data_IF_421726266042
#
_entry.id   IF_421726266042
#
_cell.length_a   1.000
_cell.length_b   1.000
_cell.length_c   1.000
_cell.angle_alpha   90.00
_cell.angle_beta   90.00
_cell.angle_gamma   90.00
#
_symmetry.space_group_name_H-M   'P 1'
#
loop_
_entity.id
_entity.type
_entity.pdbx_description
1 polymer ?
#
# COMPACT_ATOMS: atom_id res chain seq x y z
N UNK A 1 -6.02 -54.58 35.17
CA UNK A 1 -6.36 -54.77 34.34
C UNK A 1 -7.48 -53.87 33.59
N UNK A 2 -7.21 -53.40 32.74
CA UNK A 2 -8.76 -52.65 31.79
C UNK A 2 -7.95 -52.28 30.41
N UNK A 3 -8.78 -53.12 29.56
CA UNK A 3 -8.73 -53.61 28.35
C UNK A 3 -9.23 -52.29 27.21
N UNK A 4 -8.59 -51.16 26.94
CA UNK A 4 -9.40 -50.47 26.45
C UNK A 4 -9.25 -50.66 24.75
N UNK A 5 -10.70 -51.06 24.18
CA UNK A 5 -10.63 -51.61 22.77
C UNK A 5 -10.54 -50.31 21.51
N UNK A 6 -9.41 -50.06 20.66
CA UNK A 6 -10.26 -48.75 19.95
C UNK A 6 -10.97 -49.23 18.74
N UNK A 7 -12.10 -48.45 18.40
CA UNK A 7 -12.54 -48.72 17.27
C UNK A 7 -12.09 -47.66 16.55
N UNK A 8 -11.62 -48.28 15.22
CA UNK A 8 -11.26 -47.37 13.76
C UNK A 8 -12.70 -47.56 13.35
N UNK A 9 -12.92 -46.47 12.82
CA UNK A 9 -14.00 -45.76 11.82
C UNK A 9 -13.48 -45.13 10.54
N UNK A 10 -13.48 -46.32 9.28
CA UNK A 10 -13.60 -45.91 8.35
C UNK A 10 -14.40 -44.89 7.33
N UNK A 11 -13.91 -43.98 7.33
CA UNK A 11 -14.66 -42.72 6.25
C UNK A 11 -14.36 -42.96 4.75
N UNK A 12 -15.31 -43.42 3.79
CA UNK A 12 -15.29 -43.48 2.47
C UNK A 12 -15.26 -41.99 1.95
N UNK A 13 -14.62 -41.24 1.23
CA UNK A 13 -14.49 -40.09 0.56
C UNK A 13 -15.16 -40.41 -1.04
N UNK A 14 -16.38 -39.66 -0.86
CA UNK A 14 -16.64 -39.68 -2.21
C UNK A 14 -16.38 -38.63 -2.89
N UNK A 15 -15.36 -38.65 -4.22
CA UNK A 15 -15.30 -37.70 -5.25
C UNK A 15 -16.25 -37.58 -6.36
N UNK A 16 -16.55 -36.63 -6.10
CA UNK A 16 -17.73 -35.74 -6.98
C UNK A 16 -16.47 -34.74 -7.89
N UNK A 17 -16.44 -35.71 -8.97
CA UNK A 17 -16.14 -35.41 -10.71
C UNK A 17 -16.92 -34.43 -11.38
N UNK A 18 -17.40 -33.43 -10.89
CA UNK A 18 -18.16 -32.47 -11.97
C UNK A 18 -17.55 -31.63 -13.16
N UNK A 19 -17.83 -32.83 -14.63
CA UNK A 19 -17.12 -32.07 -15.87
C UNK A 19 -17.99 -30.74 -16.05
N UNK A 20 -17.70 -29.72 -16.35
CA UNK A 20 -18.38 -28.84 -16.82
C UNK A 20 -17.96 -28.43 -17.87
N UNK A 21 -18.63 -28.74 -19.19
CA UNK A 21 -18.48 -28.32 -20.78
C UNK A 21 -18.88 -26.99 -21.03
N UNK A 22 -17.65 -26.83 -21.75
CA UNK A 22 -17.31 -25.09 -22.22
C UNK A 22 -18.51 -24.71 -22.97
N UNK A 23 -18.66 -23.41 -23.16
CA UNK A 23 -19.51 -22.45 -24.04
C UNK A 23 -18.46 -21.57 -24.43
N UNK A 24 -18.22 -21.70 -25.94
CA UNK A 24 -17.72 -21.38 -26.86
C UNK A 24 -18.52 -20.35 -27.36
N UNK A 25 -17.84 -18.71 -27.43
CA UNK A 25 -19.00 -17.56 -27.90
C UNK A 25 -18.23 -16.87 -28.83
N UNK A 26 -18.60 -17.24 -30.35
CA UNK A 26 -17.83 -16.44 -31.16
C UNK A 26 -17.91 -15.12 -31.12
N UNK A 27 -17.24 -14.44 -32.14
CA UNK A 27 -16.99 -13.06 -32.20
C UNK A 27 -17.89 -12.15 -32.66
N UNK A 28 -17.98 -10.97 -32.71
CA UNK A 28 -18.66 -10.14 -33.46
C UNK A 28 -17.41 -8.80 -33.73
N UNK A 29 -17.08 -9.07 -35.30
CA UNK A 29 -16.57 -7.91 -36.08
C UNK A 29 -17.33 -6.92 -36.36
N UNK A 30 -16.81 -5.50 -36.18
CA UNK A 30 -17.34 -4.32 -36.78
C UNK A 30 -16.79 -3.29 -35.88
N UNK A 31 -15.91 -2.83 -36.60
CA UNK A 31 -15.78 -1.92 -38.40
C UNK A 31 -15.61 -0.64 -38.61
N UNK A 32 -14.40 0.44 -38.55
CA UNK A 32 -15.49 1.70 -38.67
C UNK A 32 -14.67 2.48 -37.72
N UNK A 33 -13.04 2.82 -38.02
CA UNK A 33 -12.58 4.32 -39.07
C UNK A 33 -13.25 5.64 -38.14
N UNK A 34 -12.67 6.58 -37.66
CA UNK A 34 -12.77 7.96 -38.32
C UNK A 34 -11.72 8.46 -37.67
N UNK A 35 -10.42 9.07 -38.21
CA UNK A 35 -9.44 10.17 -37.71
C UNK A 35 -10.10 11.44 -37.36
N UNK A 36 -9.50 11.84 -36.42
CA UNK A 36 -10.27 12.95 -35.95
C UNK A 36 -8.48 13.59 -35.29
N UNK A 37 -7.39 14.40 -36.47
CA UNK A 37 -6.49 14.90 -36.26
C UNK A 37 -6.93 16.02 -35.24
N UNK A 38 -5.95 16.41 -33.81
CA UNK A 38 -6.23 17.02 -33.66
C UNK A 38 -5.18 18.53 -33.81
N UNK A 39 -5.27 19.30 -34.65
CA UNK A 39 -4.06 20.31 -34.66
C UNK A 39 -3.68 21.06 -33.55
N UNK A 40 -2.92 20.51 -33.21
CA UNK A 40 -2.25 21.82 -31.73
C UNK A 40 -1.61 22.41 -32.83
N UNK A 41 -1.90 23.55 -32.63
CA UNK A 41 -2.01 25.11 -33.18
C UNK A 41 -0.86 25.88 -32.43
N UNK A 42 0.22 26.14 -33.05
CA UNK A 42 1.84 26.46 -33.26
C UNK A 42 1.46 28.17 -32.32
N UNK A 43 2.15 28.36 -31.15
CA UNK A 43 1.79 29.86 -30.68
C UNK A 43 3.31 30.28 -31.39
N UNK A 44 3.11 31.51 -32.23
CA UNK A 44 3.87 32.20 -32.62
C UNK A 44 4.29 32.94 -32.09
N UNK A 45 5.97 33.24 -32.30
CA UNK A 45 6.99 33.79 -31.21
C UNK A 45 6.45 34.98 -31.25
N UNK A 46 6.17 35.77 -30.28
CA UNK A 46 5.99 37.33 -30.36
C UNK A 46 7.49 37.91 -29.97
N UNK A 47 7.65 38.64 -31.08
CA UNK A 47 9.63 39.44 -31.42
C UNK A 47 8.66 40.67 -30.66
N UNK A 48 9.71 40.64 -29.31
CA UNK A 48 9.49 42.14 -29.01
C UNK A 48 10.82 42.73 -29.12
N UNK A 49 10.50 44.27 -30.00
CA UNK A 49 11.14 45.25 -30.50
C UNK A 49 11.81 45.85 -29.43
N UNK A 50 13.71 45.90 -29.68
CA UNK A 50 14.30 46.71 -29.12
C UNK A 50 14.17 47.88 -28.85
N UNK A 51 14.65 48.42 -27.58
CA UNK A 51 14.53 49.71 -27.31
C UNK A 51 16.08 50.33 -27.19
N UNK A 52 16.28 51.30 -28.28
CA UNK A 52 17.92 51.77 -28.44
C UNK A 52 17.71 52.34 -27.36
N UNK A 53 18.80 52.79 -26.54
CA UNK A 53 18.98 53.60 -25.45
C UNK A 53 20.27 54.03 -25.13
N UNK A 54 20.88 54.79 -25.99
CA UNK A 54 22.24 55.65 -25.61
C UNK A 54 22.45 56.01 -24.78
N UNK A 55 23.83 55.85 -23.97
CA UNK A 55 24.50 56.78 -23.14
C UNK A 55 25.22 56.06 -22.07
N UNK A 56 26.38 56.18 -22.27
CA UNK A 56 28.01 56.75 -21.61
C UNK A 56 28.19 55.75 -20.47
N UNK A 57 29.52 55.61 -20.50
CA UNK A 57 30.59 55.47 -19.58
C UNK A 57 30.93 55.04 -18.64
N UNK A 58 32.18 53.88 -18.33
CA UNK A 58 33.15 54.40 -17.91
C UNK A 58 32.72 53.22 -16.41
N UNK A 59 33.85 52.66 -15.96
CA UNK A 59 34.00 51.83 -15.15
C UNK A 59 33.85 50.47 -14.87
N UNK A 60 35.58 50.13 -15.12
CA UNK A 60 35.72 48.85 -14.29
C UNK A 60 35.79 48.40 -13.27
N UNK A 61 34.76 47.11 -13.08
CA UNK A 61 34.95 46.65 -10.85
C UNK A 61 34.77 44.85 -11.34
N UNK A 62 35.88 44.44 -11.59
CA UNK A 62 35.41 42.67 -11.63
C UNK A 62 34.82 42.79 -10.53
N UNK A 63 33.77 41.93 -10.42
CA UNK A 63 32.44 41.68 -9.94
C UNK A 63 33.47 39.99 -9.79
N UNK A 64 33.94 39.68 -8.39
CA UNK A 64 33.81 38.31 -8.18
C UNK A 64 32.40 37.55 -8.17
N UNK A 65 32.60 36.88 -9.33
CA UNK A 65 31.68 35.57 -9.70
C UNK A 65 31.27 34.61 -7.89
N UNK A 66 30.67 35.38 -7.25
CA UNK A 66 29.83 34.55 -5.60
C UNK A 66 29.29 33.57 -6.15
N UNK A 67 29.75 32.52 -6.39
CA UNK A 67 28.77 31.38 -6.76
C UNK A 67 27.95 31.43 -5.36
N UNK A 68 26.46 32.08 -6.05
CA UNK A 68 25.40 31.54 -5.21
C UNK A 68 25.25 30.14 -4.91
N UNK A 69 25.60 29.46 -3.68
CA UNK A 69 25.59 28.49 -3.58
C UNK A 69 24.45 28.15 -3.30
N UNK A 70 23.25 27.31 -4.32
CA UNK A 70 22.40 26.76 -3.98
C UNK A 70 22.31 26.12 -2.41
N UNK A 71 21.90 26.63 -1.54
CA UNK A 71 21.77 26.38 -0.40
C UNK A 71 20.24 25.74 -0.58
N UNK A 72 19.99 24.08 -0.59
CA UNK A 72 19.41 23.18 -0.54
C UNK A 72 18.46 23.84 0.77
N UNK A 73 17.15 24.37 0.13
CA UNK A 73 16.15 25.06 1.08
C UNK A 73 15.61 23.62 1.58
N UNK A 74 15.84 23.00 3.28
CA UNK A 74 15.36 22.06 3.24
C UNK A 74 13.83 22.20 3.65
N UNK A 75 13.08 21.56 2.22
CA UNK A 75 11.40 21.76 2.11
C UNK A 75 10.93 21.41 3.16
N UNK A 76 10.18 22.06 3.93
CA UNK A 76 9.10 21.66 5.20
C UNK A 76 8.66 20.28 5.13
N UNK A 77 8.83 19.39 5.38
CA UNK A 77 8.18 18.13 5.39
C UNK A 77 6.57 18.09 5.35
N UNK A 78 5.67 17.89 4.39
CA UNK A 78 4.38 17.66 4.30
C UNK A 78 3.83 16.82 6.00
N UNK A 79 2.68 17.77 6.47
CA UNK A 79 1.78 17.57 7.29
C UNK A 79 0.39 16.45 7.26
N UNK A 80 1.36 15.20 7.63
CA UNK A 80 0.02 14.00 7.42
C UNK A 80 -0.52 13.64 8.93
N UNK A 81 -1.01 12.66 8.97
CA UNK A 81 -1.86 12.11 10.34
C UNK A 81 -2.41 10.90 9.13
N UNK A 82 -1.45 9.88 9.12
CA UNK A 82 -2.04 8.47 8.99
C UNK A 82 -2.44 7.45 10.04
N UNK A 83 -3.52 7.35 9.86
CA UNK A 83 -4.83 6.12 10.89
C UNK A 83 -4.92 4.92 9.99
N UNK A 84 -4.62 3.44 11.28
CA UNK A 84 -5.10 2.44 10.51
C UNK A 84 -6.08 1.51 11.64
N UNK A 85 -7.08 1.13 10.96
CA UNK A 85 -8.52 0.74 10.85
C UNK A 85 -8.55 -0.42 10.53
N UNK A 86 -9.14 -1.61 11.37
CA UNK A 86 -9.37 -2.84 10.71
C UNK A 86 -9.56 -3.89 11.71
N UNK A 87 -9.18 -5.30 11.24
CA UNK A 87 -9.90 -6.46 12.11
C UNK A 87 -8.75 -7.37 11.79
N UNK A 88 -8.79 -8.18 12.87
CA UNK A 88 -7.86 -9.81 12.08
C UNK A 88 -8.73 -10.59 13.26
N UNK A 89 -8.89 -12.02 12.41
CA UNK A 89 -9.16 -13.31 13.17
C UNK A 89 -8.27 -13.94 12.73
N UNK A 90 -8.62 -15.45 13.81
CA UNK A 90 -7.65 -16.50 13.81
C UNK A 90 -8.67 -17.44 13.68
N UNK A 91 -8.44 -18.71 13.01
CA UNK A 91 -9.19 -19.28 12.94
C UNK A 91 -8.45 -21.18 12.64
N UNK A 92 -8.57 -22.01 13.42
CA UNK A 92 -7.85 -23.25 12.47
C UNK A 92 -6.32 -22.71 12.23
N UNK A 93 -5.65 -21.95 12.98
CA UNK A 93 -3.99 -21.52 12.39
C UNK A 93 -4.36 -20.99 10.81
N UNK A 94 -4.93 -20.48 10.57
CA UNK A 94 -5.60 -19.12 9.99
C UNK A 94 -5.49 -17.99 9.90
N UNK A 95 -4.77 -17.29 9.74
CA UNK A 95 -4.80 -15.31 10.44
C UNK A 95 -5.55 -14.61 8.91
N UNK A 96 -6.63 -14.35 8.89
CA UNK A 96 -7.07 -13.04 7.93
C UNK A 96 -7.09 -11.63 8.83
N UNK A 97 -6.57 -11.17 7.83
CA UNK A 97 -6.26 -9.45 8.38
C UNK A 97 -6.78 -8.93 7.62
N UNK A 98 -7.39 -7.72 7.78
CA UNK A 98 -7.68 -6.64 6.93
C UNK A 98 -7.03 -4.84 7.50
N UNK A 99 -6.90 -4.12 7.20
CA UNK A 99 -6.23 -2.94 7.43
C UNK A 99 -6.48 -1.80 6.47
N UNK A 100 -7.31 -0.90 7.15
CA UNK A 100 -7.66 0.43 5.84
C UNK A 100 -6.73 1.20 6.22
N UNK A 101 -5.86 1.88 6.01
CA UNK A 101 -4.76 3.00 6.25
C UNK A 101 -5.47 4.32 5.51
N UNK A 102 -5.53 5.25 6.33
CA UNK A 102 -6.43 6.81 5.92
C UNK A 102 -5.27 7.62 6.49
N UNK A 103 -5.45 9.02 5.18
CA UNK A 103 -4.94 10.41 6.18
C UNK A 103 -6.02 11.86 6.45
N UNK A 104 -5.85 11.85 6.99
CA UNK A 104 -6.70 13.12 7.78
C UNK A 104 -5.82 14.32 8.14
N UNK A 105 -4.72 14.12 7.30
CA UNK A 105 -3.51 15.28 7.21
C UNK A 105 -3.81 16.34 6.22
N UNK A 106 -3.26 17.12 6.27
CA UNK A 106 -3.36 18.29 5.22
C UNK A 106 -3.37 18.12 3.94
N UNK A 107 -1.90 17.06 3.95
CA UNK A 107 -1.17 17.06 2.46
C UNK A 107 -1.71 15.33 2.00
N UNK A 108 -0.90 14.92 0.48
CA UNK A 108 -1.69 14.24 -0.11
C UNK A 108 -0.28 13.30 0.07
N UNK A 109 -0.45 11.76 0.32
CA UNK A 109 0.65 11.33 0.33
C UNK A 109 0.54 10.44 -0.99
N UNK A 110 2.02 10.28 -1.41
CA UNK A 110 2.58 9.14 -2.82
C UNK A 110 1.83 7.71 -1.97
N UNK A 111 2.38 7.52 -1.08
CA UNK A 111 2.13 6.02 -0.57
C UNK A 111 2.49 6.04 0.95
N UNK A 112 2.09 5.07 1.94
CA UNK A 112 2.24 4.76 2.86
C UNK A 112 3.19 2.75 3.23
N UNK A 113 3.76 3.14 3.72
CA UNK A 113 4.11 1.68 4.10
C UNK A 113 3.92 0.87 5.50
N UNK A 114 2.90 0.14 5.43
CA UNK A 114 2.17 -0.76 6.46
C UNK A 114 3.23 -1.78 6.88
N UNK A 115 3.47 -2.06 8.15
CA UNK A 115 4.27 -3.20 8.70
C UNK A 115 3.51 -3.72 9.51
N UNK A 116 3.17 -5.14 9.06
CA UNK A 116 2.61 -6.29 9.95
C UNK A 116 3.50 -7.27 10.54
N UNK A 117 3.72 -6.98 12.10
CA UNK A 117 4.36 -7.99 12.47
C UNK A 117 3.20 -9.07 13.41
N UNK A 118 3.88 -10.60 13.17
CA UNK A 118 3.12 -11.43 13.85
C UNK A 118 3.99 -12.40 15.25
N UNK A 119 3.49 -12.16 16.18
CA UNK A 119 4.05 -13.13 17.15
C UNK A 119 4.20 -14.67 16.88
N UNK A 120 3.84 -14.96 15.74
CA UNK A 120 3.71 -16.42 15.13
C UNK A 120 4.68 -16.29 13.79
N UNK A 121 5.60 -16.89 12.91
CA UNK A 121 5.96 -17.06 11.86
C UNK A 121 4.62 -17.73 10.59
N UNK A 122 4.55 -16.91 9.37
CA UNK A 122 3.58 -17.66 8.37
C UNK A 122 3.96 -19.07 8.13
N UNK A 123 3.25 -19.73 7.61
CA UNK A 123 3.33 -20.97 7.21
C UNK A 123 4.07 -20.65 5.51
N UNK A 124 4.88 -21.63 5.63
CA UNK A 124 5.67 -21.79 3.95
C UNK A 124 6.23 -20.35 3.42
N UNK A 125 5.42 -19.87 1.91
CA UNK A 125 5.09 -19.19 1.02
C UNK A 125 3.97 -18.86 1.04
N UNK A 126 3.47 -17.32 1.76
CA UNK A 126 2.58 -17.15 1.95
C UNK A 126 2.12 -16.16 0.53
N UNK A 127 1.29 -16.36 -0.78
CA UNK A 127 0.35 -15.37 -1.33
C UNK A 127 0.16 -14.65 -0.74
N UNK A 128 0.93 -13.40 -1.53
CA UNK A 128 0.61 -11.59 -0.73
C UNK A 128 0.13 -11.45 -2.01
N UNK A 129 -0.66 -10.07 -1.42
CA UNK A 129 -1.12 -9.36 -2.13
C UNK A 129 -0.14 -8.35 -3.25
N UNK A 130 -0.25 -8.07 -4.04
CA UNK A 130 0.49 -6.81 -5.02
C UNK A 130 0.69 -5.88 -3.96
N UNK A 131 2.08 -5.18 -3.53
CA UNK A 131 2.75 -4.37 -3.10
C UNK A 131 2.83 -4.88 -1.41
N UNK A 132 2.61 -6.37 -1.23
CA UNK A 132 3.21 -6.78 -0.34
C UNK A 132 4.42 -7.37 -0.34
N UNK A 133 5.71 -7.93 0.88
CA UNK A 133 6.43 -8.32 0.86
C UNK A 133 6.85 -8.77 1.98
N UNK A 134 7.31 -10.48 2.17
CA UNK A 134 8.26 -10.26 3.47
C UNK A 134 9.40 -10.23 3.11
N UNK A 135 9.29 -9.08 4.42
CA UNK A 135 10.77 -8.63 5.10
C UNK A 135 11.24 -9.36 5.99
N UNK A 136 10.66 -9.97 7.20
CA UNK A 136 11.54 -10.93 7.49
C UNK A 136 10.72 -12.33 8.13
N UNK A 137 11.47 -13.08 9.09
CA UNK A 137 10.57 -14.12 9.47
C UNK A 137 9.27 -14.42 9.71
N UNK A 138 9.08 -12.89 10.74
CA UNK A 138 7.95 -12.46 11.00
C UNK A 138 7.27 -11.23 10.84
N UNK A 139 7.25 -10.53 9.61
CA UNK A 139 7.10 -8.98 8.88
C UNK A 139 7.01 -9.35 7.63
N UNK A 140 6.11 -8.12 7.41
CA UNK A 140 5.52 -8.24 5.87
C UNK A 140 5.34 -6.55 6.16
N UNK A 141 6.02 -5.91 5.37
CA UNK A 141 5.49 -4.33 4.49
C UNK A 141 5.10 -4.45 3.32
N UNK A 142 4.02 -3.92 3.45
CA UNK A 142 2.71 -3.22 2.38
C UNK A 142 2.72 -2.02 2.03
N UNK A 143 2.79 -1.49 0.75
CA UNK A 143 2.80 -0.57 -0.01
C UNK A 143 0.94 -0.14 -0.35
N UNK A 144 0.66 0.69 0.24
CA UNK A 144 -1.21 1.13 0.29
C UNK A 144 -1.45 1.87 -1.32
N UNK A 145 -0.22 2.55 -1.89
CA UNK A 145 -0.56 3.39 -3.11
C UNK A 145 -0.87 5.01 -2.40
N UNK A 146 -0.94 5.69 -3.38
CA UNK A 146 -1.50 6.89 -2.75
C UNK A 146 -2.31 6.76 -1.94
N UNK A 147 -2.28 7.85 -0.87
CA UNK A 147 -3.14 8.81 0.02
C UNK A 147 -3.52 10.06 -0.62
N UNK A 148 -5.26 10.18 -0.80
CA UNK A 148 -5.83 11.41 -1.24
C UNK A 148 -6.02 11.84 0.49
N UNK A 149 -6.72 13.14 -0.11
CA UNK A 149 -7.29 14.38 1.22
C UNK A 149 -8.76 13.64 1.33
N UNK A 150 -8.99 13.16 0.36
CA UNK A 150 -10.72 12.86 0.50
C UNK A 150 -11.04 12.49 1.67
N UNK A 151 -10.43 11.39 2.22
CA UNK A 151 -10.35 10.31 3.81
C UNK A 151 -10.83 8.87 3.33
N UNK A 152 -10.78 8.96 1.90
CA UNK A 152 -10.82 7.56 1.02
C UNK A 152 -9.73 6.92 1.32
N UNK A 153 -9.82 5.68 2.29
CA UNK A 153 -8.49 5.19 2.87
C UNK A 153 -8.50 3.73 1.68
N UNK A 154 -7.05 3.27 1.66
CA UNK A 154 -6.53 2.26 1.51
C UNK A 154 -6.76 1.07 1.71
N UNK A 155 -7.72 0.21 1.81
CA UNK A 155 -7.76 -1.26 1.74
C UNK A 155 -7.10 -2.20 1.52
N UNK A 156 -6.34 -3.05 2.61
CA UNK A 156 -4.59 -4.15 2.50
C UNK A 156 -6.24 -5.72 3.11
N UNK A 157 -6.03 -6.37 2.56
CA UNK A 157 -6.91 -7.86 2.43
C UNK A 157 -5.30 -8.91 2.77
N UNK A 158 -4.79 -9.92 4.20
CA UNK A 158 -4.33 -10.60 3.23
C UNK A 158 -4.60 -12.24 4.35
N UNK A 159 -4.44 -13.04 3.91
CA UNK A 159 -5.35 -14.36 4.98
C UNK A 159 -3.50 -15.27 4.48
N UNK A 160 -3.47 -15.67 5.57
CA UNK A 160 -1.89 -16.01 5.91
C UNK A 160 -2.51 -17.61 6.64
N UNK A 161 -1.27 -18.70 6.66
CA UNK A 161 -1.70 -19.51 7.29
C UNK A 161 -0.82 -19.69 8.41
N UNK A 162 -0.61 -20.56 9.27
CA UNK A 162 0.28 -19.85 10.52
C UNK A 162 1.39 -21.43 10.78
N UNK A 163 2.49 -21.67 11.26
CA UNK A 163 3.24 -22.36 11.37
C UNK A 163 2.87 -22.88 12.92
N UNK A 164 1.87 -24.28 12.81
CA UNK A 164 1.15 -25.02 13.81
C UNK A 164 -0.27 -24.06 13.65
N UNK A 165 -0.69 -24.79 15.23
CA UNK A 165 -2.01 -24.12 15.78
C UNK A 165 -2.43 -23.39 16.29
N UNK A 166 -1.87 -22.12 16.51
CA UNK A 166 -1.70 -21.21 17.92
C UNK A 166 -3.14 -21.34 18.31
N UNK A 167 -3.09 -21.12 19.95
CA UNK A 167 -4.15 -20.48 20.90
C UNK A 167 -4.76 -19.65 20.65
N UNK A 168 -3.75 -18.69 20.22
CA UNK A 168 -3.85 -17.07 20.13
C UNK A 168 -2.79 -16.46 18.96
N UNK A 169 -2.38 -15.00 18.62
CA UNK A 169 -1.77 -14.68 17.65
C UNK A 169 -1.62 -13.20 18.02
N UNK A 170 -0.19 -12.51 18.19
CA UNK A 170 -0.31 -11.16 18.44
C UNK A 170 -0.22 -10.64 17.11
N UNK A 171 -0.98 -9.39 16.51
CA UNK A 171 -0.61 -8.87 15.43
C UNK A 171 -0.48 -7.05 15.81
N UNK A 172 0.64 -7.07 15.54
CA UNK A 172 0.79 -5.24 15.22
C UNK A 172 1.04 -4.86 14.47
N UNK A 173 0.46 -3.44 13.81
CA UNK A 173 0.22 -3.56 12.39
C UNK A 173 1.09 -1.18 12.79
N UNK A 174 1.97 -1.09 12.12
CA UNK A 174 2.16 0.12 12.45
C UNK A 174 3.08 0.62 11.24
N UNK A 175 2.89 2.02 10.93
CA UNK A 175 3.56 2.85 9.33
C UNK A 175 5.22 2.65 9.77
N UNK A 176 5.28 1.88 8.62
CA UNK A 176 6.94 1.75 8.70
C UNK A 176 7.44 3.19 7.60
N UNK A 177 6.80 3.33 6.69
CA UNK A 177 6.87 4.74 6.28
C UNK A 177 5.98 5.67 5.69
N UNK A 178 5.96 7.06 5.58
CA UNK A 178 4.91 7.73 5.58
C UNK A 178 4.86 8.61 4.27
N UNK A 179 5.85 8.46 2.93
CA UNK A 179 6.38 9.12 2.25
C UNK A 179 7.43 10.29 3.04
N UNK A 180 8.18 10.22 4.04
CA UNK A 180 8.56 11.65 4.86
C UNK A 180 8.24 12.73 5.22
N UNK A 181 6.69 12.47 5.32
CA UNK A 181 5.60 13.34 5.99
C UNK A 181 5.82 13.43 7.32
N UNK A 182 5.90 14.44 7.91
CA UNK A 182 5.33 14.92 9.58
C UNK A 182 3.93 14.14 9.93
N UNK A 183 4.09 13.15 10.81
CA UNK A 183 2.78 13.11 11.43
C UNK A 183 2.40 13.84 12.44
N UNK A 184 1.25 14.12 12.60
CA UNK A 184 0.44 15.12 13.41
C UNK A 184 -0.01 14.13 14.85
N UNK A 185 -0.30 13.05 15.00
CA UNK A 185 -0.75 11.85 15.37
C UNK A 185 -0.33 10.87 15.39
N UNK A 186 1.01 10.43 16.15
CA UNK A 186 1.66 9.35 15.59
C UNK A 186 0.96 8.12 16.61
N UNK A 187 0.05 8.18 17.32
CA UNK A 187 -0.67 7.20 18.36
C UNK A 187 -1.78 6.46 17.62
N UNK A 188 -2.10 6.51 16.28
CA UNK A 188 -3.29 6.53 15.56
C UNK A 188 -2.83 5.68 14.53
N UNK A 189 -1.75 5.64 13.98
CA UNK A 189 -0.77 4.60 13.16
C UNK A 189 -0.06 3.34 13.53
N UNK A 190 -0.45 2.96 14.53
CA UNK A 190 0.11 2.00 15.98
C UNK A 190 -0.92 1.34 16.61
N UNK A 191 -1.46 -0.25 16.31
CA UNK A 191 -1.80 -0.79 16.94
C UNK A 191 -1.28 -2.57 17.17
N UNK A 192 -1.64 -2.63 18.73
CA UNK A 192 -1.30 -4.44 18.64
C UNK A 192 -2.75 -4.44 19.35
N UNK A 193 -2.75 -5.74 18.65
CA UNK A 193 -4.17 -7.14 18.45
C UNK A 193 -4.06 -8.38 18.88
N UNK A 194 -3.99 -8.47 20.14
CA UNK A 194 -4.45 -10.24 20.86
C UNK A 194 -5.64 -10.78 19.69
N UNK A 195 -5.33 -11.88 19.44
CA UNK A 195 -5.96 -12.66 18.66
C UNK A 195 -6.38 -14.23 19.08
N UNK A 196 -7.12 -14.22 20.02
CA UNK A 196 -7.30 -15.88 20.38
C UNK A 196 -8.07 -16.06 19.16
N UNK A 197 -8.12 -17.84 18.96
CA UNK A 197 -8.04 -18.69 17.87
C UNK A 197 -9.43 -19.30 18.03
N UNK A 198 -10.66 -18.07 18.23
CA UNK A 198 -12.23 -18.31 17.82
C UNK A 198 -12.85 -18.21 16.91
N UNK A 199 -12.13 -18.04 16.06
CA UNK A 199 -12.51 -17.11 14.54
C UNK A 199 -13.40 -15.68 14.81
N UNK A 200 -13.60 -14.98 15.88
CA UNK A 200 -14.02 -13.64 16.04
C UNK A 200 -13.36 -12.76 15.20
N UNK A 201 -13.65 -11.95 14.39
CA UNK A 201 -13.24 -10.61 14.32
C UNK A 201 -12.75 -10.01 15.43
N UNK A 202 -11.27 -9.36 15.58
CA UNK A 202 -10.80 -8.39 16.50
C UNK A 202 -10.61 -6.92 16.01
N UNK A 203 -11.11 -6.07 16.47
CA UNK A 203 -11.60 -4.76 15.95
C UNK A 203 -9.86 -3.65 16.50
N UNK A 204 -9.18 -2.87 15.72
CA UNK A 204 -8.45 -1.94 16.29
C UNK A 204 -8.87 -0.73 15.26
#
# INVERSE_FOLDING_TARGET
MYAMRRALSAGAAAVLLLIGAGAASAGVDGGGSDGGGVDVGGVDGGKVAGIDGDGGGGGGGGVDGGGVGGGKVAGIAPEADVAHHGRVSLTEGRIVISVTTLNHGPSALAGVTVRLTLSVPPAGTPRLPHGCLRAAERELLCATGALALDGLGRTLGLELGTVGSPHEVVVHVATAWNGGASDRNPMNDEHRVLVPATGDPYVF
#
